data_IF_677971309484
#
_entry.id   IF_677971309484
#
_cell.length_a   1.000
_cell.length_b   1.000
_cell.length_c   1.000
_cell.angle_alpha   90.00
_cell.angle_beta   90.00
_cell.angle_gamma   90.00
#
_symmetry.space_group_name_H-M   'P 1'
#
loop_
_entity.id
_entity.type
_entity.pdbx_description
1 polymer ?
#
# COMPACT_ATOMS: atom_id res chain seq x y z
N UNK A 1 0.40 19.33 -0.09
CA UNK A 1 -0.28 17.92 -0.38
C UNK A 1 -0.81 17.23 0.85
N UNK A 2 -1.94 16.63 0.50
CA UNK A 2 -2.45 15.78 1.55
C UNK A 2 -2.00 14.35 2.01
N UNK A 3 -1.72 13.58 0.67
CA UNK A 3 -0.82 12.27 0.31
C UNK A 3 0.28 12.43 -0.43
N UNK A 4 1.42 11.79 -0.22
CA UNK A 4 1.83 10.87 -1.16
C UNK A 4 2.23 9.71 -0.91
N UNK A 5 2.10 8.85 -1.91
CA UNK A 5 2.26 7.57 -1.75
C UNK A 5 4.03 6.86 -2.67
N UNK A 6 5.19 6.42 -1.76
CA UNK A 6 5.96 6.11 -1.96
C UNK A 6 6.47 4.76 -2.39
N UNK A 7 6.72 4.12 -3.82
CA UNK A 7 7.02 2.64 -3.82
C UNK A 7 6.99 2.75 -5.70
N UNK A 8 7.29 1.42 -6.13
CA UNK A 8 7.28 0.99 -7.69
C UNK A 8 5.98 0.48 -7.80
N UNK A 9 5.93 1.06 -9.42
CA UNK A 9 4.80 0.77 -10.28
C UNK A 9 5.44 -0.64 -10.79
N UNK A 10 4.56 -1.53 -11.00
CA UNK A 10 5.28 -2.85 -11.58
C UNK A 10 3.90 -2.55 -12.62
N UNK A 11 4.86 -3.35 -13.91
CA UNK A 11 3.98 -4.21 -14.94
C UNK A 11 4.11 -5.75 -14.81
N UNK A 12 2.51 -5.71 -14.52
CA UNK A 12 2.00 -7.03 -13.85
C UNK A 12 1.12 -7.86 -15.15
N UNK A 13 1.83 -8.84 -15.51
CA UNK A 13 1.24 -9.86 -16.55
C UNK A 13 -0.07 -11.17 -15.64
N UNK A 14 -0.85 -10.85 -16.06
CA UNK A 14 -1.85 -11.68 -15.12
C UNK A 14 -1.82 -13.15 -16.03
N UNK A 15 -1.68 -14.22 -15.45
CA UNK A 15 -2.07 -15.46 -16.34
C UNK A 15 -3.05 -16.50 -15.52
N UNK A 16 -3.88 -16.05 -16.09
CA UNK A 16 -5.49 -17.22 -15.44
C UNK A 16 -5.44 -18.28 -16.51
N UNK A 17 -6.20 -19.45 -16.29
CA UNK A 17 -6.99 -20.31 -17.13
C UNK A 17 -7.40 -20.04 -18.41
N UNK A 18 -8.07 -18.55 -18.08
CA UNK A 18 -9.49 -17.60 -18.95
C UNK A 18 -8.51 -17.31 -19.83
N UNK A 19 -7.60 -16.70 -19.25
CA UNK A 19 -7.14 -15.29 -20.36
C UNK A 19 -5.57 -14.93 -19.75
N UNK A 20 -4.70 -13.94 -20.53
CA UNK A 20 -3.45 -13.55 -20.26
C UNK A 20 -3.54 -11.87 -20.76
N UNK A 21 -2.79 -11.59 -19.62
CA UNK A 21 -3.14 -9.52 -19.82
C UNK A 21 -2.13 -9.04 -18.84
N UNK A 22 -1.75 -7.80 -19.90
CA UNK A 22 -0.54 -6.85 -18.58
C UNK A 22 -1.96 -5.87 -18.11
N UNK A 23 -1.32 -5.99 -17.09
CA UNK A 23 -1.77 -4.64 -16.17
C UNK A 23 -0.71 -3.62 -15.31
N UNK A 24 -1.02 -2.40 -15.17
CA UNK A 24 -0.39 -1.83 -13.86
C UNK A 24 -0.59 -2.34 -12.36
N UNK A 25 0.19 -2.34 -12.03
CA UNK A 25 0.47 -3.06 -10.80
C UNK A 25 1.51 -2.16 -10.28
N UNK A 26 1.81 -2.40 -8.42
CA UNK A 26 2.11 -2.17 -7.37
C UNK A 26 1.24 -1.10 -6.29
N UNK A 27 2.01 -1.03 -5.32
CA UNK A 27 0.73 -0.39 -4.05
C UNK A 27 0.62 1.03 -4.85
N UNK A 28 1.77 1.71 -5.23
CA UNK A 28 1.85 3.13 -5.37
C UNK A 28 0.01 3.52 -6.55
N UNK A 29 -0.12 2.11 -7.48
CA UNK A 29 -0.63 2.56 -8.01
C UNK A 29 -2.43 2.89 -7.84
N UNK A 30 -2.58 2.69 -6.64
CA UNK A 30 -3.76 2.72 -5.68
C UNK A 30 -3.84 3.97 -5.08
N UNK A 31 -2.87 5.02 -5.15
CA UNK A 31 -2.76 6.62 -4.78
C UNK A 31 -3.88 7.33 -5.85
N UNK A 32 -4.33 7.01 -6.61
CA UNK A 32 -5.71 7.30 -7.43
C UNK A 32 -6.81 6.89 -6.88
N UNK A 33 -6.89 6.54 -6.26
CA UNK A 33 -8.17 6.32 -4.45
C UNK A 33 -8.08 7.73 -4.21
N UNK A 34 -6.95 8.82 -3.56
CA UNK A 34 -7.06 9.87 -2.79
C UNK A 34 -7.31 10.77 -3.37
N UNK A 35 -7.14 11.45 -4.84
CA UNK A 35 -7.77 12.10 -5.54
C UNK A 35 -9.54 12.11 -5.74
N UNK A 36 -9.92 10.76 -5.65
CA UNK A 36 -11.27 10.51 -6.07
C UNK A 36 -11.88 10.43 -4.65
N UNK A 37 -11.37 10.76 -3.33
CA UNK A 37 -11.96 10.66 -2.00
C UNK A 37 -11.56 12.54 -1.92
N UNK A 38 -11.57 13.36 -2.53
CA UNK A 38 -11.12 14.58 -2.31
C UNK A 38 -10.16 14.82 -1.61
N UNK A 39 -8.87 14.39 -1.68
CA UNK A 39 -7.72 14.83 -1.16
C UNK A 39 -7.53 15.99 -1.54
N UNK A 40 -6.71 16.85 -0.45
CA UNK A 40 -6.50 18.50 -1.10
C UNK A 40 -5.30 18.07 -1.57
N UNK A 41 -4.68 17.20 -2.52
CA UNK A 41 -3.60 17.01 -3.58
C UNK A 41 -2.79 15.86 -3.14
N UNK A 42 -3.02 15.10 -4.30
CA UNK A 42 -2.63 13.63 -4.02
C UNK A 42 -1.02 13.58 -4.96
N UNK A 43 0.04 12.63 -4.33
CA UNK A 43 1.24 13.01 -5.64
C UNK A 43 2.00 11.46 -5.03
N UNK A 44 2.57 10.88 -6.19
CA UNK A 44 3.35 10.06 -6.12
C UNK A 44 4.92 10.17 -6.23
N UNK A 45 6.11 9.11 -5.56
CA UNK A 45 7.21 9.16 -5.70
C UNK A 45 7.92 7.55 -5.93
N UNK A 46 8.20 7.34 -7.43
CA UNK A 46 8.33 6.00 -8.40
C UNK A 46 9.65 6.15 -8.86
N UNK A 47 10.09 5.62 -9.14
CA UNK A 47 11.24 5.11 -10.36
C UNK A 47 10.86 3.95 -11.28
N UNK A 48 10.66 3.84 -12.46
CA UNK A 48 10.09 3.43 -13.80
C UNK A 48 11.43 3.31 -14.95
N UNK A 49 11.20 2.09 -15.34
CA UNK A 49 11.91 2.30 -16.51
C UNK A 49 12.02 2.54 -17.70
N UNK A 50 12.67 2.48 -18.65
CA UNK A 50 12.23 3.50 -20.43
C UNK A 50 10.97 2.22 -21.27
N UNK A 51 10.40 1.54 -20.38
CA UNK A 51 9.70 0.49 -21.01
C UNK A 51 8.60 0.39 -19.90
N UNK A 52 8.10 1.58 -19.55
CA UNK A 52 7.14 1.91 -18.54
C UNK A 52 5.96 2.66 -19.70
N UNK A 53 4.89 2.38 -19.79
CA UNK A 53 3.84 2.51 -21.47
C UNK A 53 3.49 3.72 -20.82
N UNK A 54 3.40 5.00 -22.24
CA UNK A 54 2.22 6.38 -21.83
C UNK A 54 0.99 5.79 -21.45
N UNK A 55 0.50 5.18 -21.78
CA UNK A 55 -1.16 5.18 -21.63
C UNK A 55 -1.01 5.41 -19.61
N UNK A 56 -0.04 4.24 -18.83
CA UNK A 56 -0.36 4.64 -17.65
C UNK A 56 -0.06 5.66 -17.47
N UNK A 57 0.89 6.84 -17.62
CA UNK A 57 1.02 7.59 -17.50
C UNK A 57 -0.34 8.79 -17.70
N UNK A 58 -0.76 8.88 -18.83
CA UNK A 58 -1.87 9.09 -19.41
C UNK A 58 -3.39 8.85 -17.92
N UNK A 59 -3.29 7.65 -17.62
CA UNK A 59 -4.38 7.09 -16.70
C UNK A 59 -4.05 8.26 -15.15
N UNK A 60 -2.66 7.85 -15.15
CA UNK A 60 -2.39 8.17 -13.35
C UNK A 60 -2.42 10.03 -13.60
N UNK A 61 -2.29 10.72 -14.86
CA UNK A 61 -2.30 11.97 -14.81
C UNK A 61 -3.79 12.34 -14.62
N UNK A 62 -4.88 11.85 -15.75
CA UNK A 62 -6.38 11.97 -15.37
C UNK A 62 -6.89 11.81 -13.98
N UNK A 63 -6.03 10.59 -13.35
CA UNK A 63 -6.49 10.83 -12.09
C UNK A 63 -6.43 11.53 -10.97
N UNK A 64 -5.74 13.34 -11.23
CA UNK A 64 -5.32 14.08 -10.95
C UNK A 64 -4.22 14.17 -9.80
N UNK A 65 -3.40 12.77 -10.33
CA UNK A 65 -2.18 12.74 -9.01
C UNK A 65 -0.95 13.64 -9.30
N UNK A 66 -0.04 14.22 -8.73
CA UNK A 66 0.74 15.03 -8.78
C UNK A 66 1.84 13.79 -9.16
N UNK A 67 2.25 13.93 -10.35
CA UNK A 67 3.46 12.63 -11.29
C UNK A 67 4.58 13.21 -10.96
N UNK A 68 5.03 14.62 -10.44
CA UNK A 68 6.30 15.32 -10.40
C UNK A 68 7.74 14.11 -10.18
N UNK A 69 7.15 13.36 -9.00
CA UNK A 69 7.74 12.36 -8.47
C UNK A 69 8.12 10.99 -9.14
N UNK A 70 7.67 10.67 -10.13
CA UNK A 70 7.75 9.98 -11.12
C UNK A 70 8.85 10.11 -11.90
N UNK A 71 10.11 9.26 -11.81
CA UNK A 71 11.26 9.35 -12.28
C UNK A 71 11.91 8.30 -13.23
N UNK A 72 11.59 8.45 -14.73
CA UNK A 72 12.19 7.48 -15.86
C UNK A 72 13.93 6.97 -15.39
N UNK A 73 14.46 5.53 -14.61
CA UNK A 73 15.57 5.41 -14.33
C UNK A 73 15.97 3.92 -14.75
N UNK A 74 16.62 3.45 -15.40
CA UNK A 74 17.28 2.40 -16.15
C UNK A 74 16.25 1.84 -17.38
N UNK A 75 16.29 0.93 -17.86
CA UNK A 75 15.49 0.17 -19.09
C UNK A 75 14.34 0.01 -18.19
N UNK A 76 14.47 -1.15 -17.28
CA UNK A 76 13.39 -1.93 -16.83
C UNK A 76 12.50 -0.85 -15.66
N UNK A 77 11.23 -1.03 -15.61
CA UNK A 77 10.16 -0.60 -14.84
C UNK A 77 10.03 -2.46 -14.15
N UNK A 78 10.14 -2.45 -12.50
CA UNK A 78 9.48 -3.68 -11.86
C UNK A 78 8.79 -4.62 -12.90
N UNK A 79 8.83 -5.81 -12.61
CA UNK A 79 8.03 -6.53 -13.55
C UNK A 79 7.71 -7.80 -12.68
N UNK A 80 6.35 -8.00 -12.64
CA UNK A 80 5.83 -9.06 -11.89
C UNK A 80 4.67 -9.89 -13.12
N UNK A 81 4.90 -11.16 -12.68
CA UNK A 81 4.32 -12.56 -13.31
C UNK A 81 3.01 -13.01 -12.61
N UNK A 82 1.94 -13.15 -12.28
CA UNK A 82 0.93 -13.27 -11.41
C UNK A 82 0.44 -14.48 -11.91
N UNK A 83 0.29 -15.64 -11.78
CA UNK A 83 -0.45 -17.11 -12.36
C UNK A 83 -1.09 -17.63 -11.73
N UNK A 84 -2.29 -17.55 -11.83
CA UNK A 84 -3.28 -18.27 -11.15
C UNK A 84 -3.71 -19.60 -11.56
N UNK A 85 -4.07 -20.29 -11.13
CA UNK A 85 -4.39 -22.07 -10.95
C UNK A 85 -5.57 -22.18 -11.26
N UNK A 86 -6.56 -23.26 -11.75
CA UNK A 86 -7.88 -23.85 -11.50
C UNK A 86 -8.40 -23.33 -10.43
N UNK A 87 -7.57 -23.35 -9.05
CA UNK A 87 -8.07 -23.44 -7.95
C UNK A 87 -8.12 -21.94 -7.63
N UNK A 88 -7.88 -21.01 -8.50
CA UNK A 88 -7.51 -19.33 -7.74
C UNK A 88 -6.01 -19.47 -7.18
N UNK A 89 -5.19 -20.25 -6.55
CA UNK A 89 -4.13 -20.09 -6.01
C UNK A 89 -3.32 -19.63 -7.14
N UNK A 90 -2.63 -18.35 -6.61
CA UNK A 90 -1.54 -17.84 -6.99
C UNK A 90 0.10 -17.95 -7.07
N UNK A 91 0.68 -18.43 -7.74
CA UNK A 91 2.12 -18.29 -7.58
C UNK A 91 2.77 -16.74 -8.31
N UNK A 92 3.53 -16.06 -7.98
CA UNK A 92 4.33 -14.62 -8.16
C UNK A 92 5.93 -14.75 -8.51
N UNK A 93 6.12 -13.96 -9.57
CA UNK A 93 7.72 -14.15 -10.06
C UNK A 93 8.14 -13.10 -10.22
N UNK A 94 9.28 -12.00 -10.13
CA UNK A 94 9.51 -11.18 -10.30
C UNK A 94 10.71 -11.25 -11.82
N UNK A 95 10.44 -10.15 -12.97
CA UNK A 95 11.30 -10.32 -13.79
C UNK A 95 12.19 -9.11 -14.00
N UNK A 96 11.71 -8.01 -13.56
CA UNK A 96 12.93 -6.93 -13.52
C UNK A 96 12.23 -6.30 -12.73
N UNK A 97 13.42 -5.45 -11.59
CA UNK A 97 13.15 -4.58 -10.67
C UNK A 97 13.82 -3.27 -10.91
N UNK A 98 12.98 -2.60 -11.10
CA UNK A 98 13.85 -0.64 -10.88
C UNK A 98 14.41 -0.62 -9.64
N UNK A 99 15.16 0.53 -9.61
CA UNK A 99 16.10 1.01 -9.20
C UNK A 99 15.86 1.55 -7.84
N UNK A 100 16.49 1.09 -6.43
CA UNK A 100 15.48 1.73 -4.88
C UNK A 100 15.41 3.07 -5.03
N UNK A 101 14.41 3.38 -4.57
CA UNK A 101 14.00 4.87 -3.73
C UNK A 101 15.26 5.46 -2.39
N UNK A 102 15.45 6.75 -2.74
CA UNK A 102 16.39 7.26 -1.30
C UNK A 102 15.60 8.56 -1.21
N UNK A 103 16.14 9.23 -0.38
CA UNK A 103 15.90 10.68 0.48
C UNK A 103 15.42 11.88 -0.53
N UNK A 104 16.49 11.43 -2.00
CA UNK A 104 16.88 12.66 -3.11
C UNK A 104 15.40 12.01 -4.25
N UNK A 105 14.85 11.62 -3.88
CA UNK A 105 13.39 10.93 -4.54
C UNK A 105 12.58 12.10 -4.41
N UNK A 106 12.29 12.68 -3.22
CA UNK A 106 11.38 13.46 -2.13
C UNK A 106 11.47 14.82 -2.51
N UNK A 107 10.91 14.99 -3.55
CA UNK A 107 11.16 16.55 -3.55
C UNK A 107 10.14 17.55 -2.97
N UNK A 108 10.84 19.10 -2.05
CA UNK A 108 10.44 20.17 -1.70
C UNK A 108 8.87 19.91 -1.25
N UNK A 109 7.95 19.92 -2.66
CA UNK A 109 6.62 19.48 -2.31
C UNK A 109 6.28 18.22 -2.18
N UNK A 110 6.97 17.57 -1.58
CA UNK A 110 6.83 16.18 -1.04
C UNK A 110 6.49 16.23 0.40
N UNK A 111 7.47 16.28 0.37
CA UNK A 111 7.86 17.14 2.25
C UNK A 111 6.92 17.70 2.74
N UNK A 112 6.25 18.73 2.25
CA UNK A 112 4.90 19.18 3.05
C UNK A 112 3.91 18.45 3.15
N UNK A 113 3.70 16.98 2.55
CA UNK A 113 3.06 16.54 2.47
C UNK A 113 2.54 16.00 4.31
N UNK A 114 1.18 15.79 4.54
CA UNK A 114 0.63 15.87 5.61
C UNK A 114 0.86 14.28 6.20
N UNK A 115 0.43 13.30 4.73
CA UNK A 115 1.09 11.93 5.33
C UNK A 115 1.75 11.43 3.85
N UNK A 116 2.97 10.79 4.43
CA UNK A 116 3.63 10.32 3.52
C UNK A 116 3.30 8.40 3.64
N UNK A 117 3.03 7.87 3.12
CA UNK A 117 2.83 6.36 2.72
C UNK A 117 3.78 5.28 2.06
N UNK A 118 4.59 4.52 2.39
CA UNK A 118 5.07 3.47 1.57
C UNK A 118 4.75 2.39 1.57
N UNK A 119 4.70 1.56 0.24
CA UNK A 119 4.28 0.45 0.15
C UNK A 119 5.18 -0.47 -0.70
N UNK A 120 6.38 -1.04 -0.40
CA UNK A 120 7.35 -1.22 -1.41
C UNK A 120 6.65 -2.94 -1.67
N UNK A 121 7.37 -3.51 -2.89
CA UNK A 121 7.13 -4.35 -3.49
C UNK A 121 7.71 -5.68 -2.78
N UNK A 122 9.08 -5.40 -2.70
CA UNK A 122 10.32 -5.91 -2.23
C UNK A 122 11.36 -5.54 -1.11
N UNK A 123 12.12 -5.90 -0.55
CA UNK A 123 12.95 -5.21 0.11
C UNK A 123 14.42 -4.97 -1.05
N UNK A 124 15.18 -3.81 0.14
CA UNK A 124 15.64 -2.99 -0.90
C UNK A 124 15.39 -1.99 -1.82
N UNK A 125 14.06 -2.15 -2.27
CA UNK A 125 13.36 -1.00 -2.95
C UNK A 125 13.14 0.43 -2.10
N UNK A 126 12.64 0.46 -1.06
CA UNK A 126 13.26 2.21 -0.06
C UNK A 126 15.07 1.41 0.67
N UNK A 127 15.43 2.57 0.29
CA UNK A 127 16.56 2.84 1.26
C UNK A 127 15.94 3.55 2.39
N UNK A 128 16.72 3.51 3.51
CA UNK A 128 15.93 4.04 4.76
C UNK A 128 15.60 5.56 4.99
N UNK A 129 17.08 5.82 4.37
CA UNK A 129 16.82 7.89 3.85
C UNK A 129 15.89 8.24 3.20
N UNK A 130 14.70 7.12 2.45
CA UNK A 130 13.50 7.93 2.14
C UNK A 130 12.38 8.20 3.37
N UNK A 131 12.33 7.16 4.22
CA UNK A 131 11.52 7.12 5.10
C UNK A 131 12.11 8.02 6.11
N UNK A 132 13.17 7.92 6.36
CA UNK A 132 13.80 9.06 7.28
C UNK A 132 13.70 10.65 7.20
N UNK A 133 13.64 11.14 5.42
CA UNK A 133 13.62 11.94 5.15
C UNK A 133 11.98 12.52 5.35
N UNK A 134 11.28 11.59 5.15
CA UNK A 134 9.29 11.67 5.17
C UNK A 134 9.42 11.89 6.97
N UNK A 135 10.14 11.36 7.40
CA UNK A 135 9.68 11.74 9.36
C UNK A 135 10.21 13.12 9.64
N UNK A 136 11.63 13.32 8.97
CA UNK A 136 12.00 14.42 9.39
C UNK A 136 11.55 15.70 9.06
N UNK A 137 10.59 15.50 7.82
CA UNK A 137 9.46 16.77 7.51
C UNK A 137 8.47 16.82 8.23
N UNK A 138 8.38 16.02 9.19
CA UNK A 138 6.92 16.23 9.81
C UNK A 138 5.42 15.78 9.29
N UNK A 139 5.62 14.90 8.26
CA UNK A 139 4.71 13.84 7.98
C UNK A 139 4.11 12.63 8.79
N UNK A 140 3.08 12.54 8.74
CA UNK A 140 2.60 10.71 9.38
C UNK A 140 3.18 10.16 8.42
N UNK A 141 4.13 9.46 8.90
CA UNK A 141 4.30 8.27 7.84
C UNK A 141 3.90 6.98 8.08
N UNK A 142 3.57 6.50 7.06
CA UNK A 142 2.93 5.06 6.83
C UNK A 142 3.50 4.10 6.16
N UNK A 143 3.59 2.54 6.69
CA UNK A 143 4.19 2.14 5.90
C UNK A 143 3.19 0.52 5.59
N UNK A 144 3.19 0.13 4.65
CA UNK A 144 2.59 -1.57 4.43
C UNK A 144 4.18 -2.33 4.20
N UNK A 145 4.19 -3.02 4.96
CA UNK A 145 5.19 -3.91 5.02
C UNK A 145 5.46 -5.62 4.31
N UNK A 146 4.85 -5.65 3.43
CA UNK A 146 4.71 -6.68 2.59
C UNK A 146 5.64 -6.79 2.11
N UNK A 147 6.63 -5.65 1.27
CA UNK A 147 8.14 -5.83 0.59
C UNK A 147 9.06 -5.90 1.41
N UNK A 148 8.99 -5.51 2.62
CA UNK A 148 10.27 -6.22 3.47
C UNK A 148 10.39 -7.55 3.81
N UNK A 149 9.05 -8.28 3.69
CA UNK A 149 9.08 -9.85 3.94
C UNK A 149 9.38 -10.45 2.73
N UNK A 150 9.62 -9.93 1.10
CA UNK A 150 10.34 -10.28 0.22
C UNK A 150 11.58 -10.34 -0.12
N UNK A 151 11.93 -11.33 -0.93
CA UNK A 151 13.54 -11.38 -1.50
C UNK A 151 13.36 -10.24 -2.40
N UNK A 152 14.35 -9.39 -2.91
CA UNK A 152 14.37 -8.58 -3.97
C UNK A 152 15.59 -9.94 -4.60
N UNK A 153 14.65 -10.61 -5.31
CA UNK A 153 15.70 -11.04 -6.32
C UNK A 153 14.75 -12.17 -7.27
N UNK A 154 15.21 -11.24 -8.94
CA UNK A 154 14.48 -12.12 -10.17
C UNK A 154 14.49 -13.68 -9.77
N UNK A 155 13.24 -14.35 -9.87
CA UNK A 155 12.59 -15.52 -9.89
C UNK A 155 11.22 -15.23 -8.81
N UNK A 156 10.79 -17.05 -8.88
CA UNK A 156 9.93 -16.81 -7.85
C UNK A 156 9.94 -15.81 -6.61
N UNK A 157 9.04 -15.37 -6.15
CA UNK A 157 8.79 -14.92 -5.06
C UNK A 157 8.91 -15.59 -4.04
N UNK A 158 10.08 -15.38 -3.18
CA UNK A 158 10.06 -15.89 -1.75
C UNK A 158 10.13 -14.88 -0.38
N UNK A 159 9.47 -15.43 0.66
CA UNK A 159 9.76 -14.61 1.64
C UNK A 159 11.06 -14.80 2.40
N UNK A 160 10.96 -13.75 3.12
CA UNK A 160 12.24 -13.24 3.76
C UNK A 160 12.17 -12.68 5.22
N UNK A 161 12.78 -12.94 6.13
CA UNK A 161 12.88 -12.43 7.52
C UNK A 161 13.25 -10.76 7.39
N UNK A 162 12.36 -9.87 8.29
CA UNK A 162 12.78 -8.48 7.78
C UNK A 162 13.75 -8.29 8.66
N UNK A 163 15.29 -7.88 8.57
CA UNK A 163 16.45 -7.68 9.24
C UNK A 163 16.44 -6.48 9.35
N UNK A 164 16.32 -5.26 8.29
CA UNK A 164 16.49 -4.14 8.99
C UNK A 164 14.85 -3.18 10.05
N UNK A 165 14.29 -4.31 10.53
CA UNK A 165 13.03 -3.42 10.69
C UNK A 165 12.87 -2.69 12.38
N UNK A 166 14.06 -2.82 12.74
CA UNK A 166 14.09 -1.86 14.23
C UNK A 166 14.75 -0.50 13.49
N UNK A 167 15.82 -0.91 12.85
CA UNK A 167 16.24 0.84 11.63
C UNK A 167 15.17 1.34 11.40
N UNK A 168 14.38 0.70 10.11
CA UNK A 168 12.97 1.51 9.51
C UNK A 168 11.96 1.45 10.08
N UNK A 169 11.30 1.36 11.43
CA UNK A 169 10.04 1.19 12.13
C UNK A 169 10.51 2.60 13.14
N UNK A 170 11.44 2.81 13.50
CA UNK A 170 11.46 3.71 14.48
C UNK A 170 11.20 5.32 13.31
N UNK A 171 11.60 5.34 11.95
CA UNK A 171 10.80 6.44 11.67
C UNK A 171 8.94 6.36 11.24
N UNK A 172 8.39 5.20 11.87
CA UNK A 172 7.01 5.17 11.29
C UNK A 172 6.15 5.41 12.08
N UNK A 173 4.75 6.00 11.70
CA UNK A 173 3.80 6.57 13.04
C UNK A 173 3.01 5.18 12.88
N UNK A 174 2.25 4.56 11.38
CA UNK A 174 1.56 3.85 11.46
C UNK A 174 1.98 2.30 10.41
N UNK A 175 1.85 1.18 11.09
CA UNK A 175 2.10 0.40 10.09
C UNK A 175 0.41 -0.88 9.28
N UNK A 176 0.98 -1.01 8.32
CA UNK A 176 -0.34 -2.16 7.83
C UNK A 176 0.62 -3.32 7.78
N UNK A 177 -0.19 -4.29 8.19
CA UNK A 177 0.39 -6.08 7.65
C UNK A 177 -0.88 -6.59 7.47
N UNK A 178 -1.09 -7.51 6.72
CA UNK A 178 -1.94 -8.88 6.78
C UNK A 178 -1.20 -9.46 7.73
N UNK A 179 -2.62 -10.80 8.66
CA UNK A 179 -2.43 -11.50 9.97
C UNK A 179 -1.33 -12.75 9.54
N UNK A 180 -0.69 -12.40 8.32
CA UNK A 180 0.50 -14.12 8.08
C UNK A 180 1.49 -12.93 8.23
N UNK A 181 1.65 -11.71 7.56
CA UNK A 181 2.94 -10.53 7.35
C UNK A 181 3.13 -10.23 9.20
N UNK A 182 1.89 -9.74 9.82
CA UNK A 182 2.26 -9.40 11.00
C UNK A 182 3.33 -10.62 11.95
N UNK A 183 3.16 -11.43 11.56
CA UNK A 183 3.48 -13.00 12.67
C UNK A 183 4.65 -12.83 11.90
N UNK A 184 5.21 -12.40 10.16
CA UNK A 184 6.79 -12.73 10.07
C UNK A 184 8.06 -11.45 10.44
N UNK A 185 6.82 -10.37 10.81
CA UNK A 185 7.51 -9.28 11.26
C UNK A 185 8.43 -9.37 12.74
N UNK A 186 7.76 -10.31 13.23
CA UNK A 186 8.64 -10.27 14.78
C UNK A 186 8.79 -11.63 14.87
N UNK A 187 9.22 -12.23 16.12
CA UNK A 187 9.51 -13.85 16.65
C UNK A 187 8.35 -14.34 17.78
N UNK A 188 7.17 -13.25 17.46
CA UNK A 188 6.38 -13.37 18.52
C UNK A 188 5.47 -15.01 18.24
N UNK A 189 5.04 -15.63 19.20
CA UNK A 189 4.15 -16.81 19.10
C UNK A 189 2.67 -16.14 19.12
N UNK A 190 2.27 -14.91 18.96
CA UNK A 190 0.70 -14.78 18.74
C UNK A 190 0.77 -13.82 18.46
N UNK A 191 -0.08 -13.02 17.72
CA UNK A 191 -0.70 -12.15 16.80
C UNK A 191 -0.10 -10.41 18.00
N UNK A 192 -0.85 -10.34 19.05
CA UNK A 192 -0.47 -9.39 20.02
C UNK A 192 0.94 -9.22 20.51
N UNK A 193 1.54 -10.03 21.32
CA UNK A 193 2.66 -10.13 21.32
C UNK A 193 3.62 -9.45 20.35
N UNK A 194 3.41 -10.06 18.62
CA UNK A 194 4.09 -9.30 17.36
C UNK A 194 3.69 -7.73 17.27
N UNK A 195 2.72 -7.84 17.63
CA UNK A 195 1.66 -6.14 17.54
C UNK A 195 2.78 -5.43 18.30
N UNK A 196 2.92 -5.93 19.65
CA UNK A 196 3.37 -5.29 20.86
C UNK A 196 4.88 -4.80 20.84
N UNK A 197 5.25 -5.96 20.22
CA UNK A 197 7.31 -5.73 19.86
C UNK A 197 7.30 -4.66 18.64
N UNK A 198 6.05 -4.27 17.60
CA UNK A 198 5.96 -3.44 16.21
C UNK A 198 6.28 -2.13 17.22
N UNK A 199 5.09 -1.96 18.24
CA UNK A 199 4.78 -0.67 18.50
C UNK A 199 5.82 -0.06 19.58
N UNK A 200 6.58 -1.01 20.19
CA UNK A 200 8.02 -0.74 21.12
C UNK A 200 9.08 -0.33 20.21
N UNK A 201 8.82 0.01 18.76
CA UNK A 201 10.45 -0.09 17.81
C UNK A 201 9.85 1.32 17.36
N UNK A 202 8.20 2.29 17.49
CA UNK A 202 8.25 3.24 17.24
C UNK A 202 6.78 3.45 16.71
N UNK A 203 6.26 2.80 16.47
CA UNK A 203 4.92 2.79 15.60
C UNK A 203 3.95 3.19 16.50
N UNK A 204 2.85 3.79 16.42
CA UNK A 204 2.05 4.34 17.14
C UNK A 204 0.35 3.99 17.23
N UNK A 205 0.26 3.42 15.79
CA UNK A 205 -0.51 2.44 15.26
C UNK A 205 -0.34 1.26 14.41
N UNK A 206 -0.86 -0.07 14.52
CA UNK A 206 -0.69 -1.15 13.35
C UNK A 206 -2.20 -1.91 13.47
N UNK A 207 -2.29 -1.50 11.96
CA UNK A 207 -3.30 -1.99 11.37
C UNK A 207 -3.53 -3.61 10.51
N UNK A 208 -3.98 -4.20 11.54
CA UNK A 208 -3.71 -6.15 10.94
C UNK A 208 -5.08 -6.60 10.05
N UNK A 209 -4.76 -6.38 9.00
CA UNK A 209 -6.14 -6.72 8.11
C UNK A 209 -6.31 -8.03 7.55
N UNK A 210 -7.37 -8.69 7.48
CA UNK A 210 -7.72 -10.60 7.68
C UNK A 210 -8.75 -10.90 6.53
N UNK A 211 -8.66 -10.50 5.26
CA UNK A 211 -9.43 -10.76 4.30
C UNK A 211 -11.10 -10.06 4.65
N UNK A 212 -11.66 -11.90 4.35
CA UNK A 212 -13.67 -11.52 4.99
C UNK A 212 -13.31 -11.36 6.26
N UNK A 213 -12.38 -11.68 7.12
CA UNK A 213 -12.51 -11.67 8.81
C UNK A 213 -12.11 -10.03 9.19
N UNK A 214 -12.38 -9.09 8.30
CA UNK A 214 -12.07 -7.93 8.90
C UNK A 214 -10.75 -7.67 9.37
N UNK A 215 -10.26 -6.41 10.12
CA UNK A 215 -9.37 -5.99 10.70
C UNK A 215 -9.37 -5.65 12.14
N UNK A 216 -8.04 -5.44 12.69
CA UNK A 216 -8.04 -5.03 13.99
C UNK A 216 -7.27 -4.17 14.28
N UNK A 217 -7.02 -2.54 14.64
CA UNK A 217 -6.36 -1.56 14.86
C UNK A 217 -5.75 -1.40 16.41
N UNK A 218 -4.72 -1.70 16.48
CA UNK A 218 -3.85 -1.48 17.39
C UNK A 218 -3.30 -0.12 17.93
N UNK A 219 -3.29 -0.06 19.15
CA UNK A 219 -2.64 1.18 19.64
C UNK A 219 -1.75 0.73 20.83
N UNK A 220 -0.89 1.72 21.63
CA UNK A 220 -0.35 1.21 22.68
C UNK A 220 -1.55 0.94 24.08
N UNK A 221 -2.97 1.58 23.93
CA UNK A 221 -3.74 1.38 25.36
C UNK A 221 -4.97 0.86 24.18
N UNK A 222 -5.51 0.74 22.91
CA UNK A 222 -6.80 0.17 22.41
C UNK A 222 -6.35 -0.89 21.46
N UNK A 223 -7.55 -1.65 21.22
CA UNK A 223 -7.62 -2.63 20.13
C UNK A 223 -8.78 -2.31 19.79
N UNK A 224 -9.64 -2.08 18.69
CA UNK A 224 -10.51 -2.16 18.01
C UNK A 224 -10.41 -2.98 16.95
N UNK A 225 -11.96 -3.55 16.70
CA UNK A 225 -12.04 -4.56 15.70
C UNK A 225 -13.12 -3.76 14.61
N UNK A 226 -12.54 -3.89 13.17
CA UNK A 226 -13.61 -3.36 12.13
C UNK A 226 -13.90 -4.83 11.36
N UNK A 227 -15.23 -4.51 11.24
CA UNK A 227 -16.10 -5.27 10.38
C UNK A 227 -15.50 -5.99 9.16
N UNK A 228 -15.39 -6.66 8.43
CA UNK A 228 -15.19 -6.94 6.51
C UNK A 228 -16.43 -5.73 6.29
N UNK A 229 -16.13 -5.32 5.51
CA UNK A 229 -17.12 -4.53 4.35
C UNK A 229 -17.01 -5.37 3.21
N UNK A 230 -18.61 -5.97 2.90
CA UNK A 230 -18.48 -6.44 1.54
C UNK A 230 -18.83 -6.10 0.54
N UNK A 231 -17.97 -6.50 -0.96
CA UNK A 231 -18.29 -6.08 -2.10
C UNK A 231 -19.78 -6.35 -2.36
N UNK A 232 -20.20 -5.78 -3.37
CA UNK A 232 -21.69 -6.23 -4.19
C UNK A 232 -21.15 -7.57 -5.20
N UNK A 233 -19.95 -7.96 -5.44
CA UNK A 233 -19.24 -8.73 -6.32
C UNK A 233 -18.03 -8.59 -6.41
N UNK A 234 -17.49 -9.78 -5.92
CA UNK A 234 -15.92 -10.05 -5.60
C UNK A 234 -15.56 -10.27 -7.08
N UNK A 235 -14.67 -9.80 -7.79
CA UNK A 235 -14.17 -9.58 -9.05
C UNK A 235 -12.47 -9.89 -9.00
N UNK A 236 -11.48 -9.17 -8.10
CA UNK A 236 -10.41 -9.12 -8.21
C UNK A 236 -10.15 -8.58 -6.77
N UNK A 237 -8.95 -9.34 -5.74
CA UNK A 237 -8.45 -8.69 -4.27
C UNK A 237 -7.29 -8.56 -4.19
N UNK A 238 -6.70 -7.90 -5.59
CA UNK A 238 -5.11 -7.27 -5.88
C UNK A 238 -5.52 -5.72 -5.27
N UNK A 239 -4.49 -5.00 -4.37
CA UNK A 239 -5.00 -3.70 -3.65
C UNK A 239 -5.70 -3.76 -3.02
N UNK A 240 -6.57 -4.57 -2.57
CA UNK A 240 -7.41 -4.57 -1.39
C UNK A 240 -6.85 -3.72 -0.18
N UNK A 241 -5.59 -4.38 0.63
CA UNK A 241 -4.77 -3.51 1.13
C UNK A 241 -4.09 -2.15 0.94
N UNK A 242 -3.75 -2.33 -0.17
CA UNK A 242 -3.36 -0.99 0.10
C UNK A 242 -4.35 0.13 -0.48
N UNK A 243 -5.53 -0.22 -1.43
CA UNK A 243 -6.82 0.63 -0.95
C UNK A 243 -7.00 0.76 0.80
N UNK A 244 -7.08 -0.20 1.27
CA UNK A 244 -7.53 -0.31 2.83
C UNK A 244 -6.84 1.05 3.97
N UNK A 245 -5.34 1.07 3.42
CA UNK A 245 -4.67 1.70 4.20
C UNK A 245 -4.43 3.29 3.59
N UNK A 246 -4.92 3.80 2.49
CA UNK A 246 -4.88 4.70 1.85
C UNK A 246 -6.46 5.54 2.39
N UNK A 247 -7.03 5.12 2.32
CA UNK A 247 -8.48 5.48 3.12
C UNK A 247 -8.64 5.71 4.61
N UNK A 248 -7.63 4.32 5.15
CA UNK A 248 -7.70 4.75 6.53
C UNK A 248 -6.70 6.29 7.06
N UNK A 249 -5.51 6.38 6.00
CA UNK A 249 -4.39 7.25 6.53
C UNK A 249 -5.62 8.62 6.21
N UNK A 250 -6.10 8.90 5.13
CA UNK A 250 -6.79 10.05 4.57
C UNK A 250 -7.90 10.72 5.71
N UNK A 251 -8.75 9.66 5.94
CA UNK A 251 -9.74 9.66 7.41
C UNK A 251 -8.99 10.15 8.60
N UNK A 252 -8.40 9.05 9.00
CA UNK A 252 -7.68 9.47 10.06
C UNK A 252 -7.07 10.61 10.31
N UNK A 253 -6.48 11.35 8.98
CA UNK A 253 -5.49 12.36 9.94
C UNK A 253 -7.48 13.76 9.92
N UNK A 254 -8.18 13.56 8.77
CA UNK A 254 -9.42 14.33 8.87
C UNK A 254 -10.16 14.28 10.75
N UNK A 255 -10.30 13.11 11.07
CA UNK A 255 -11.32 12.74 12.03
C UNK A 255 -10.25 12.34 13.59
N UNK A 256 -9.40 11.89 13.90
CA UNK A 256 -8.54 11.13 14.91
C UNK A 256 -8.96 10.40 15.17
N UNK A 257 -10.47 9.21 14.56
CA UNK A 257 -11.11 8.35 14.99
C UNK A 257 -10.35 7.19 14.44
N UNK A 258 -9.91 6.61 14.98
CA UNK A 258 -9.37 4.84 14.88
C UNK A 258 -10.34 3.73 14.25
N UNK A 259 -11.65 3.68 14.98
CA UNK A 259 -12.52 3.00 14.27
C UNK A 259 -13.28 3.80 13.31
N UNK A 260 -13.53 4.62 13.14
CA UNK A 260 -14.27 5.71 11.78
C UNK A 260 -13.52 5.29 10.61
N UNK A 261 -11.93 5.45 10.83
CA UNK A 261 -10.88 5.76 9.75
C UNK A 261 -10.90 3.99 9.13
N UNK A 262 -10.78 2.96 10.32
CA UNK A 262 -10.50 2.01 9.62
C UNK A 262 -11.93 1.24 9.23
N UNK A 263 -12.94 1.84 9.42
CA UNK A 263 -13.99 1.46 8.85
C UNK A 263 -14.26 2.05 7.12
N UNK A 264 -14.04 3.31 7.00
CA UNK A 264 -13.62 3.68 5.99
C UNK A 264 -12.31 2.99 5.63
N UNK A 265 -11.43 2.56 5.68
CA UNK A 265 -10.34 2.48 5.05
C UNK A 265 -11.20 0.63 4.43
N UNK A 266 -11.72 -0.14 5.45
CA UNK A 266 -12.30 -1.27 4.76
C UNK A 266 -13.81 -1.04 4.01
N UNK A 267 -14.35 -0.07 3.62
CA UNK A 267 -15.30 0.13 2.71
C UNK A 267 -14.36 0.33 1.31
N UNK A 268 -13.46 1.36 1.28
CA UNK A 268 -13.20 1.71 0.11
C UNK A 268 -12.44 0.45 -0.53
N UNK A 269 -11.71 -0.50 0.30
CA UNK A 269 -11.20 -1.86 -0.04
C UNK A 269 -12.32 -2.68 -0.68
N UNK A 270 -13.64 -2.60 0.40
CA UNK A 270 -14.71 -3.20 -0.45
C UNK A 270 -15.57 -2.93 -1.88
N UNK A 271 -14.62 -1.57 -2.34
CA UNK A 271 -15.05 -1.18 -3.89
C UNK A 271 -13.55 -1.42 -4.66
N UNK A 272 -12.58 -1.46 -4.33
CA UNK A 272 -11.48 -2.26 -5.26
C UNK A 272 -11.64 -3.70 -5.47
N UNK A 273 -12.20 -4.59 -4.24
CA UNK A 273 -12.99 -6.31 -4.88
C UNK A 273 -13.76 -6.37 -6.22
N UNK A 274 -14.43 -5.08 -6.04
CA UNK A 274 -15.55 -5.23 -7.72
C UNK A 274 -14.87 -4.79 -8.51
N UNK A 275 -13.63 -4.33 -8.81
CA UNK A 275 -12.99 -3.40 -9.89
C UNK A 275 -11.52 -4.89 -10.10
N UNK A 276 -10.99 -4.33 -11.37
CA UNK A 276 -9.52 -5.51 -11.59
C UNK A 276 -8.48 -4.15 -11.62
N UNK A 277 -7.48 -4.35 -10.92
CA UNK A 277 -6.62 -2.92 -11.25
C UNK A 277 -7.06 -1.51 -9.77
N UNK A 278 -6.32 -0.92 -10.20
CA UNK A 278 -6.48 0.47 -10.04
C UNK A 278 -7.35 1.38 -10.74
N UNK A 279 -8.06 0.62 -11.04
CA UNK A 279 -9.35 1.56 -11.55
C UNK A 279 -10.70 1.61 -11.00
N UNK A 280 -11.80 2.42 -11.56
CA UNK A 280 -12.88 2.56 -11.15
C UNK A 280 -12.89 2.85 -9.20
N UNK A 281 -11.90 3.72 -8.80
CA UNK A 281 -11.85 4.42 -7.35
C UNK A 281 -13.08 5.05 -7.00
N UNK A 282 -14.01 4.71 -5.86
CA UNK A 282 -14.97 4.95 -5.42
C UNK A 282 -14.83 6.61 -4.96
N UNK A 283 -15.80 7.31 -5.06
CA UNK A 283 -15.65 8.84 -4.58
C UNK A 283 -15.82 8.62 -2.87
N UNK A 284 -15.86 9.93 -1.98
CA UNK A 284 -16.48 10.01 -0.94
C UNK A 284 -17.76 9.81 -0.48
N UNK A 285 -18.59 10.16 -1.38
CA UNK A 285 -20.20 10.22 -1.21
C UNK A 285 -20.44 8.64 -1.12
N UNK A 286 -19.85 8.13 -2.15
CA UNK A 286 -20.07 6.63 -2.35
C UNK A 286 -19.37 5.73 -0.95
N UNK A 287 -18.66 5.75 -0.95
CA UNK A 287 -18.23 5.59 0.21
C UNK A 287 -18.83 5.50 1.68
N UNK A 288 -18.86 6.83 2.23
CA UNK A 288 -19.75 7.14 3.24
C UNK A 288 -21.07 6.41 3.31
N UNK A 289 -21.95 6.24 1.59
CA UNK A 289 -22.96 5.89 1.54
C UNK A 289 -22.68 4.09 1.99
N UNK A 290 -21.98 3.51 1.45
CA UNK A 290 -21.71 2.14 1.92
C UNK A 290 -21.43 1.68 3.43
N UNK A 291 -20.73 2.68 3.90
CA UNK A 291 -20.16 2.54 4.95
C UNK A 291 -21.71 2.62 6.39
N UNK A 292 -22.38 3.49 6.21
CA UNK A 292 -23.54 3.92 6.89
C UNK A 292 -24.82 2.46 7.12
N UNK A 293 -24.18 1.27 6.57
CA UNK A 293 -24.53 -0.17 6.50
C UNK A 293 -23.90 -0.69 8.12
N UNK A 294 -22.60 -0.30 8.35
CA UNK A 294 -21.70 -0.91 9.20
C UNK A 294 -21.38 0.08 10.54
N UNK A 295 -21.68 1.24 10.10
CA UNK A 295 -21.58 1.82 11.59
C UNK A 295 -22.68 2.10 12.87
#
# INVERSE_FOLDING_TARGET
MELVVVGHFSRDLIITPEFTREALGGGVAYAMLAPALGALGAGIVSRVGQDFEQEYIDVLRASGLDLTGLRTSGPHTTRCVNKYNKNGKRTQRLEAIAPSLRGEDLLPQHLQAAIVHFCPLSAGELHVSVIEAAKMSGALVSLDVQGYLRESRIGPVKTKRWEERDEVLRFVDVVKADDVEIMKCSNAKTELAAVTEILELGPRIVAVTRDCRGSTIYSRNTQVDIPAVLPAKLVDSTGAGDTYIIGFMLEFVRCGDVKRAGLFGATCASFNLETVGPYGMPDRSQVESRMKVYS
#
